data_IF_008638331976
#
_entry.id   IF_008638331976
#
_cell.length_a   1.000
_cell.length_b   1.000
_cell.length_c   1.000
_cell.angle_alpha   90.00
_cell.angle_beta   90.00
_cell.angle_gamma   90.00
#
_symmetry.space_group_name_H-M   'P 1'
#
loop_
_entity.id
_entity.type
_entity.pdbx_description
1 polymer ?
#
# COMPACT_ATOMS: atom_id res chain seq x y z
N UNK A 1 3.23 29.72 12.09
CA UNK A 1 4.38 29.34 12.60
C UNK A 1 5.28 29.70 13.78
N UNK A 2 5.73 28.62 14.49
CA UNK A 2 6.52 29.02 15.52
C UNK A 2 7.60 30.00 14.70
N UNK A 3 8.30 31.31 15.72
CA UNK A 3 9.18 32.04 15.17
C UNK A 3 10.83 31.30 14.39
N UNK A 4 11.07 30.32 15.10
CA UNK A 4 11.96 29.72 14.41
C UNK A 4 12.28 28.81 13.30
N UNK A 5 10.57 28.69 12.84
CA UNK A 5 10.81 27.60 11.62
C UNK A 5 11.37 28.17 10.31
N UNK A 6 12.13 27.91 9.38
CA UNK A 6 12.86 28.74 8.72
C UNK A 6 12.23 28.18 7.27
N UNK A 7 12.13 26.74 7.14
CA UNK A 7 11.06 25.94 6.38
C UNK A 7 10.54 24.56 6.48
N UNK A 8 9.24 24.41 6.32
CA UNK A 8 8.44 23.63 6.38
C UNK A 8 7.74 22.73 5.16
N UNK A 9 8.33 21.71 4.95
CA UNK A 9 7.84 20.13 3.83
C UNK A 9 6.62 20.26 4.76
N UNK A 10 5.56 20.72 3.93
CA UNK A 10 4.05 20.76 4.35
C UNK A 10 3.70 18.84 3.25
N UNK A 11 3.67 18.21 4.33
CA UNK A 11 3.35 16.46 4.24
C UNK A 11 1.72 16.64 4.51
N UNK A 12 1.07 16.92 3.48
CA UNK A 12 -0.76 16.46 3.60
C UNK A 12 -0.75 15.38 3.85
N UNK A 13 -0.41 13.86 3.11
CA UNK A 13 -0.55 12.87 3.48
C UNK A 13 -0.50 12.02 4.89
N UNK A 14 0.34 12.61 5.93
CA UNK A 14 0.31 12.42 7.12
C UNK A 14 0.42 13.59 8.06
N UNK A 15 -0.97 13.60 8.98
CA UNK A 15 -1.25 14.46 10.04
C UNK A 15 -1.93 13.74 11.37
N UNK A 16 -0.98 14.47 12.41
CA UNK A 16 -1.33 13.86 13.67
C UNK A 16 -2.96 14.40 14.84
N UNK A 17 -3.65 13.61 14.71
CA UNK A 17 -4.98 14.18 15.60
C UNK A 17 -5.06 14.45 16.83
N UNK A 18 -5.26 15.50 17.49
CA UNK A 18 -5.51 15.13 19.49
C UNK A 18 -6.68 14.77 19.52
N UNK A 19 -6.71 13.87 20.59
CA UNK A 19 -8.04 12.56 21.07
C UNK A 19 -9.35 13.26 20.83
N UNK A 20 -9.53 14.63 21.74
CA UNK A 20 -10.90 14.88 21.22
C UNK A 20 -11.11 15.62 20.18
N UNK A 21 -10.03 16.08 19.12
CA UNK A 21 -10.28 16.15 17.97
C UNK A 21 -10.84 15.11 17.14
N UNK A 22 -10.34 13.96 16.99
CA UNK A 22 -11.09 12.63 16.78
C UNK A 22 -11.99 12.44 17.12
N UNK A 23 -12.22 12.25 18.69
CA UNK A 23 -13.48 12.09 19.09
C UNK A 23 -15.03 12.79 18.57
N UNK A 24 -14.41 14.06 18.18
CA UNK A 24 -15.56 15.17 17.44
C UNK A 24 -15.86 15.13 15.96
N UNK A 25 -14.92 14.49 15.39
CA UNK A 25 -15.09 14.42 13.62
C UNK A 25 -16.06 12.70 13.82
N UNK A 26 -15.48 11.75 14.97
CA UNK A 26 -16.63 10.48 15.16
C UNK A 26 -17.79 11.21 15.32
N UNK A 27 -18.51 12.00 16.32
CA UNK A 27 -19.67 12.38 16.98
C UNK A 27 -19.98 12.73 15.53
N UNK A 28 -19.62 13.84 14.74
CA UNK A 28 -19.87 14.67 13.78
C UNK A 28 -20.31 13.51 11.93
N UNK A 29 -19.71 12.31 12.09
CA UNK A 29 -20.03 11.50 11.17
C UNK A 29 -20.65 10.20 11.49
N UNK A 30 -20.88 10.91 12.98
CA UNK A 30 -21.69 9.14 13.41
C UNK A 30 -23.20 8.83 12.53
N UNK A 31 -23.93 10.16 11.93
CA UNK A 31 -24.85 9.46 11.27
C UNK A 31 -24.51 8.96 10.18
N UNK A 32 -23.49 9.04 9.05
CA UNK A 32 -22.80 8.60 7.89
C UNK A 32 -22.42 6.96 8.13
N UNK A 33 -21.61 7.24 9.33
CA UNK A 33 -20.99 5.51 10.07
C UNK A 33 -21.99 4.45 10.68
N UNK A 34 -23.01 5.42 10.83
CA UNK A 34 -23.95 4.25 11.00
C UNK A 34 -24.70 3.76 9.90
N UNK A 35 -25.33 4.37 9.13
CA UNK A 35 -25.31 4.48 7.71
C UNK A 35 -25.08 3.77 6.70
N UNK A 36 -23.93 3.46 6.86
CA UNK A 36 -22.57 3.36 5.49
C UNK A 36 -23.00 3.85 4.46
N UNK A 37 -23.87 4.45 4.15
CA UNK A 37 -24.42 5.19 2.61
C UNK A 37 -23.81 6.15 1.95
N UNK A 38 -22.75 6.64 2.59
CA UNK A 38 -21.39 7.92 2.64
C UNK A 38 -20.24 7.43 1.90
N UNK A 39 -19.86 8.02 0.86
CA UNK A 39 -18.12 7.50 0.45
C UNK A 39 -17.43 8.99 0.61
N UNK A 40 -17.21 9.41 1.53
CA UNK A 40 -16.35 10.63 2.36
C UNK A 40 -15.28 10.81 1.94
N UNK A 41 -13.98 11.36 1.05
CA UNK A 41 -12.99 11.64 0.97
C UNK A 41 -12.80 12.53 2.10
N UNK A 42 -11.29 12.19 2.47
CA UNK A 42 -11.14 13.30 3.81
C UNK A 42 -10.33 14.36 2.80
N UNK A 43 -9.96 14.75 1.53
CA UNK A 43 -9.41 15.75 0.76
C UNK A 43 -10.99 16.58 0.91
N UNK A 44 -11.75 16.36 -0.37
CA UNK A 44 -12.67 17.26 -0.58
C UNK A 44 -13.96 17.44 0.70
N UNK A 45 -14.49 16.43 1.26
CA UNK A 45 -15.48 16.42 2.55
C UNK A 45 -14.74 16.65 3.96
N UNK A 46 -13.33 16.80 4.11
CA UNK A 46 -12.64 17.01 5.44
C UNK A 46 -11.81 18.27 5.17
N UNK A 47 -10.81 17.92 4.70
CA UNK A 47 -9.37 19.33 4.23
C UNK A 47 -9.58 20.42 3.63
N UNK A 48 -10.23 20.49 2.78
CA UNK A 48 -10.70 21.23 1.86
C UNK A 48 -11.87 22.74 2.40
N UNK A 49 -12.95 21.99 2.91
CA UNK A 49 -13.72 23.27 3.34
C UNK A 49 -13.17 23.57 4.63
N UNK A 50 -12.30 22.66 5.53
CA UNK A 50 -11.69 23.61 6.76
C UNK A 50 -10.43 24.35 6.21
N UNK A 51 -10.21 24.74 4.74
CA UNK A 51 -9.25 25.38 4.55
C UNK A 51 -8.92 26.40 3.44
N UNK A 52 -9.89 26.17 2.70
CA UNK A 52 -10.02 26.52 1.60
C UNK A 52 -11.35 27.89 1.60
N UNK A 53 -11.13 28.74 1.13
CA UNK A 53 -12.11 29.60 0.93
C UNK A 53 -13.80 29.19 0.01
N UNK A 54 -15.33 29.95 0.52
CA UNK A 54 -16.40 29.27 0.25
C UNK A 54 -15.70 29.11 -1.57
N UNK A 55 -15.93 30.38 -2.14
CA UNK A 55 -16.19 29.82 -3.23
C UNK A 55 -14.90 29.12 -4.36
N UNK A 56 -13.54 28.55 -3.83
CA UNK A 56 -12.38 27.87 -3.98
C UNK A 56 -13.21 26.32 -4.01
N UNK A 57 -13.42 26.33 -2.72
CA UNK A 57 -14.48 24.70 -2.03
C UNK A 57 -15.59 24.24 -3.17
N UNK A 58 -16.47 25.42 -3.64
CA UNK A 58 -17.65 25.14 -4.67
C UNK A 58 -17.02 24.82 -6.13
N UNK A 59 -15.91 25.80 -6.62
CA UNK A 59 -15.58 25.81 -7.64
C UNK A 59 -15.10 24.28 -7.54
N UNK A 60 -14.28 23.64 -6.98
CA UNK A 60 -13.46 22.13 -6.62
C UNK A 60 -14.66 21.48 -7.10
N UNK A 61 -15.59 21.49 -6.43
CA UNK A 61 -16.84 20.16 -6.05
C UNK A 61 -17.45 19.99 -6.87
N UNK A 62 -18.01 21.45 -7.92
CA UNK A 62 -18.37 21.43 -9.11
C UNK A 62 -17.92 20.26 -10.01
N UNK A 63 -16.58 20.89 -10.45
CA UNK A 63 -16.02 20.20 -11.44
C UNK A 63 -16.23 18.39 -11.04
N UNK A 64 -16.45 18.30 -9.43
CA UNK A 64 -16.82 16.56 -9.47
C UNK A 64 -18.60 16.34 -9.04
N UNK A 65 -18.78 17.40 -9.65
CA UNK A 65 -20.24 16.89 -9.98
C UNK A 65 -21.03 17.16 -8.63
N UNK A 66 -21.06 17.90 -8.01
CA UNK A 66 -21.59 18.28 -6.86
C UNK A 66 -22.69 19.68 -6.92
N UNK A 67 -23.75 19.59 -6.19
CA UNK A 67 -24.83 20.94 -6.49
C UNK A 67 -23.91 22.08 -5.83
N UNK A 68 -24.14 23.13 -6.36
CA UNK A 68 -23.44 24.05 -5.35
C UNK A 68 -24.47 24.37 -3.66
N UNK A 69 -25.69 24.03 -3.68
CA UNK A 69 -26.58 23.50 -2.22
C UNK A 69 -25.56 22.52 -1.63
N UNK A 70 -26.14 21.80 -2.21
CA UNK A 70 -24.94 20.31 -1.36
C UNK A 70 -23.47 20.59 -1.13
N UNK A 71 -22.88 21.07 -1.97
CA UNK A 71 -21.20 21.65 -1.46
C UNK A 71 -21.60 22.88 -0.76
N UNK A 72 -22.05 23.76 -0.39
CA UNK A 72 -22.45 24.93 0.21
C UNK A 72 -22.94 24.48 1.68
N UNK A 73 -23.62 23.39 1.98
CA UNK A 73 -24.33 23.42 3.31
C UNK A 73 -23.23 21.63 4.17
N UNK A 74 -22.33 21.46 2.77
CA UNK A 74 -21.44 20.78 3.10
C UNK A 74 -20.21 21.37 3.72
N UNK A 75 -19.47 22.69 2.98
CA UNK A 75 -18.82 23.78 3.55
C UNK A 75 -19.30 24.44 4.74
N UNK A 76 -20.54 24.93 5.36
CA UNK A 76 -20.71 25.19 6.49
C UNK A 76 -20.86 24.69 7.80
N UNK A 77 -21.39 23.24 7.30
CA UNK A 77 -21.12 22.19 8.64
C UNK A 77 -19.66 22.15 8.74
N UNK A 78 -18.39 21.57 7.81
CA UNK A 78 -17.45 21.62 8.72
C UNK A 78 -16.69 23.29 8.75
N UNK A 79 -17.34 23.89 8.48
CA UNK A 79 -17.14 25.75 8.92
C UNK A 79 -17.56 25.98 10.48
N UNK A 80 -18.88 24.74 10.73
CA UNK A 80 -19.01 24.78 12.14
C UNK A 80 -18.35 23.82 12.87
N UNK A 81 -17.57 22.74 12.53
CA UNK A 81 -17.15 21.92 13.21
C UNK A 81 -15.79 22.32 13.38
N UNK A 82 -15.26 23.15 12.39
CA UNK A 82 -13.62 23.92 12.49
C UNK A 82 -14.06 25.10 13.78
N UNK A 83 -15.01 25.92 13.81
CA UNK A 83 -15.17 26.58 14.69
C UNK A 83 -14.95 26.42 16.51
N UNK A 84 -15.27 24.87 16.55
CA UNK A 84 -15.06 24.32 17.97
C UNK A 84 -13.90 24.40 18.62
N UNK A 85 -13.13 24.07 17.54
CA UNK A 85 -11.57 24.16 17.32
C UNK A 85 -10.49 25.12 17.34
N UNK A 86 -10.89 26.62 16.17
CA UNK A 86 -10.64 27.57 16.09
C UNK A 86 -11.41 28.74 16.07
N UNK A 87 -11.69 29.32 17.37
CA UNK A 87 -13.36 29.68 17.02
C UNK A 87 -12.70 31.24 16.90
N UNK A 88 -11.37 31.86 17.10
CA UNK A 88 -10.42 33.02 16.73
C UNK A 88 -9.63 32.97 15.35
N UNK A 89 -10.87 31.76 14.32
CA UNK A 89 -9.92 31.93 12.86
C UNK A 89 -8.90 31.19 13.07
N UNK A 90 -7.91 30.82 13.79
CA UNK A 90 -6.76 30.13 14.34
C UNK A 90 -6.34 28.90 13.47
N UNK A 91 -5.41 28.63 12.96
CA UNK A 91 -4.97 27.23 12.23
C UNK A 91 -5.53 26.45 12.95
N UNK A 92 -6.19 25.74 12.11
CA UNK A 92 -6.43 23.87 12.39
C UNK A 92 -5.50 23.22 12.87
N UNK A 93 -4.55 22.97 12.18
CA UNK A 93 -3.04 22.46 11.51
C UNK A 93 -2.17 23.05 12.00
N UNK A 94 -1.07 22.76 12.33
CA UNK A 94 0.21 23.07 13.12
C UNK A 94 1.43 22.56 12.38
N UNK A 95 2.59 22.98 12.36
CA UNK A 95 4.12 21.78 11.73
C UNK A 95 4.46 20.77 12.94
N UNK A 96 4.49 19.89 12.96
CA UNK A 96 5.22 18.90 13.72
C UNK A 96 6.87 18.82 13.35
N UNK A 97 7.82 19.52 14.14
CA UNK A 97 9.07 18.96 13.70
C UNK A 97 9.56 17.16 14.07
N UNK A 98 9.79 16.64 13.28
CA UNK A 98 9.97 15.18 13.43
C UNK A 98 11.78 14.92 13.50
N UNK A 99 12.52 16.13 13.65
CA UNK A 99 14.13 16.26 13.57
C UNK A 99 14.59 15.81 12.38
N UNK A 100 16.18 16.48 12.07
CA UNK A 100 16.85 16.17 11.57
C UNK A 100 17.23 14.52 11.00
N UNK A 101 16.89 13.71 12.39
CA UNK A 101 17.97 12.72 12.09
C UNK A 101 16.51 11.27 12.12
N UNK A 102 15.53 11.47 11.28
CA UNK A 102 14.49 11.02 11.94
C UNK A 102 14.78 10.18 10.38
N UNK A 103 14.27 8.48 10.57
CA UNK A 103 13.95 8.09 9.19
C UNK A 103 12.34 8.09 8.78
N UNK A 104 12.82 8.41 7.48
CA UNK A 104 11.44 8.27 6.55
C UNK A 104 11.19 7.53 5.02
N UNK A 105 10.51 6.16 5.73
CA UNK A 105 10.58 5.36 4.29
C UNK A 105 8.83 5.22 3.63
N UNK A 106 8.78 5.79 2.59
CA UNK A 106 7.79 6.09 1.86
C UNK A 106 7.35 4.92 0.88
N UNK A 107 6.14 4.39 1.07
CA UNK A 107 5.89 2.89 -0.21
C UNK A 107 4.51 3.98 -0.92
N UNK A 108 5.15 5.21 -1.17
CA UNK A 108 3.60 5.32 -1.95
C UNK A 108 3.60 5.17 -3.55
N UNK A 109 4.97 5.17 -3.60
CA UNK A 109 5.32 4.78 -5.37
C UNK A 109 6.12 3.25 -5.25
N UNK A 110 5.38 2.67 -6.63
CA UNK A 110 6.41 1.29 -6.85
C UNK A 110 7.65 1.03 -6.60
N UNK A 111 8.62 2.62 -7.18
CA UNK A 111 9.85 2.20 -6.89
C UNK A 111 10.56 2.26 -5.30
N UNK A 112 9.92 3.54 -4.73
CA UNK A 112 10.06 3.18 -3.35
C UNK A 112 9.48 1.96 -2.30
N UNK A 113 8.60 1.33 -2.66
CA UNK A 113 8.01 0.43 -2.61
C UNK A 113 8.87 -0.56 -2.56
N UNK A 114 9.54 -0.79 -3.59
CA UNK A 114 10.51 -1.59 -3.68
C UNK A 114 12.03 -1.60 -2.90
N UNK A 115 12.27 -0.66 -3.33
CA UNK A 115 13.57 -0.20 -2.77
C UNK A 115 13.55 0.23 -1.26
N UNK A 116 12.58 0.23 -0.26
CA UNK A 116 12.49 0.15 0.95
C UNK A 116 11.95 -1.01 1.18
N UNK A 117 11.06 -1.70 0.85
CA UNK A 117 11.26 -3.25 0.90
C UNK A 117 12.75 -3.94 0.86
N UNK A 118 13.52 -3.52 -0.68
CA UNK A 118 14.92 -4.28 -0.47
C UNK A 118 15.73 -4.17 0.81
N UNK A 119 15.49 -2.57 1.15
CA UNK A 119 16.48 -1.60 2.13
C UNK A 119 16.61 -3.09 3.45
N UNK A 120 15.19 -3.50 3.61
CA UNK A 120 16.09 -4.43 5.32
C UNK A 120 17.25 -5.17 4.78
N UNK A 121 17.58 -5.16 3.85
CA UNK A 121 18.61 -6.77 3.69
C UNK A 121 19.77 -5.75 4.19
N UNK A 122 19.48 -4.15 3.72
CA UNK A 122 21.44 -3.53 4.00
C UNK A 122 21.51 -3.61 5.49
N UNK A 123 22.80 -3.40 5.60
CA UNK A 123 23.84 -3.58 6.95
C UNK A 123 23.93 -1.80 7.36
N UNK A 124 22.70 -1.29 7.77
CA UNK A 124 22.61 0.24 8.15
C UNK A 124 22.04 -0.05 9.32
N UNK A 125 22.48 1.55 10.24
CA UNK A 125 21.63 1.85 11.15
C UNK A 125 20.09 1.85 10.95
N UNK A 126 20.05 2.79 9.76
CA UNK A 126 18.17 2.51 9.40
C UNK A 126 17.90 1.56 9.28
N UNK A 127 18.34 0.88 8.54
CA UNK A 127 17.82 -1.03 7.82
C UNK A 127 17.88 -1.46 9.07
N UNK A 128 18.32 -1.80 10.39
CA UNK A 128 18.48 -1.83 11.74
C UNK A 128 16.77 -1.53 12.15
N UNK A 129 16.87 -0.29 12.38
CA UNK A 129 15.66 0.58 12.72
C UNK A 129 14.54 0.12 11.88
N UNK A 130 14.65 -0.13 10.69
CA UNK A 130 12.94 -0.75 9.71
C UNK A 130 13.02 -1.85 10.36
N UNK A 131 14.09 -2.83 10.36
CA UNK A 131 13.63 -4.42 11.02
C UNK A 131 12.88 -4.44 12.35
N UNK A 132 13.27 -3.36 12.88
CA UNK A 132 12.64 -3.23 14.45
C UNK A 132 11.72 -2.56 14.53
N UNK A 133 11.07 -1.71 13.45
CA UNK A 133 9.79 -1.31 13.31
C UNK A 133 8.62 -2.06 12.68
N UNK A 134 9.59 -3.11 11.94
CA UNK A 134 8.61 -4.24 11.31
C UNK A 134 8.57 -5.40 12.00
N UNK A 135 9.19 -5.38 12.90
CA UNK A 135 9.13 -6.71 14.16
C UNK A 135 9.67 -7.73 14.01
N UNK A 136 11.01 -7.46 13.26
CA UNK A 136 11.49 -8.70 12.98
C UNK A 136 12.34 -8.87 14.28
N UNK A 137 12.40 -10.06 14.60
CA UNK A 137 13.51 -10.61 15.32
C UNK A 137 14.92 -10.24 14.77
N UNK A 138 15.84 -10.75 15.47
CA UNK A 138 17.17 -10.40 15.35
C UNK A 138 17.99 -11.20 14.13
N UNK A 139 17.20 -12.33 13.89
CA UNK A 139 17.60 -13.25 12.52
C UNK A 139 16.67 -12.48 11.13
N UNK A 140 17.58 -12.61 10.13
CA UNK A 140 17.44 -12.31 8.84
C UNK A 140 16.04 -13.55 8.40
N UNK A 141 16.07 -14.89 8.69
CA UNK A 141 14.85 -16.13 8.29
C UNK A 141 14.25 -16.38 9.50
N UNK A 142 12.97 -16.54 9.09
CA UNK A 142 11.92 -16.11 10.75
C UNK A 142 10.72 -17.22 9.85
N UNK A 143 10.45 -18.30 10.54
CA UNK A 143 9.18 -19.08 10.64
C UNK A 143 9.31 -19.72 9.03
N UNK A 144 10.42 -19.90 8.83
CA UNK A 144 10.68 -20.50 7.62
C UNK A 144 10.95 -21.91 7.34
N UNK A 145 10.57 -22.90 6.09
CA UNK A 145 11.08 -24.02 6.02
C UNK A 145 12.30 -24.32 4.37
N UNK A 146 13.18 -23.62 4.84
CA UNK A 146 14.11 -23.55 3.43
C UNK A 146 14.98 -25.13 3.32
N UNK A 147 14.74 -26.00 2.14
CA UNK A 147 15.35 -26.75 2.08
C UNK A 147 16.76 -26.90 2.31
N UNK A 148 17.51 -27.86 2.74
CA UNK A 148 19.04 -27.34 2.89
C UNK A 148 20.00 -27.97 1.49
N UNK A 149 19.30 -27.83 0.14
CA UNK A 149 20.11 -27.99 -1.28
C UNK A 149 19.62 -26.50 -1.20
N UNK A 150 18.88 -25.88 -0.81
CA UNK A 150 19.02 -24.24 -1.21
C UNK A 150 20.15 -23.40 -0.87
N UNK A 151 20.48 -22.27 -1.91
CA UNK A 151 21.74 -21.47 -1.22
C UNK A 151 21.13 -20.15 -0.88
N UNK A 152 20.75 -19.83 0.50
CA UNK A 152 20.34 -18.71 0.79
C UNK A 152 21.78 -17.45 1.36
N UNK A 153 21.56 -16.34 0.30
CA UNK A 153 22.19 -15.21 0.91
C UNK A 153 22.22 -14.87 2.02
N UNK A 154 23.50 -14.22 2.92
CA UNK A 154 23.27 -13.81 4.07
C UNK A 154 22.78 -12.70 4.24
N UNK A 155 22.41 -11.90 3.25
CA UNK A 155 21.49 -10.65 3.31
C UNK A 155 19.98 -11.09 3.23
N UNK A 156 20.02 -11.71 2.33
CA UNK A 156 18.36 -12.34 2.31
C UNK A 156 17.43 -12.26 3.18
N UNK A 157 16.32 -11.51 3.13
CA UNK A 157 15.54 -11.66 4.43
C UNK A 157 14.05 -12.73 3.90
N UNK A 158 14.24 -13.49 4.65
CA UNK A 158 12.89 -14.62 4.19
C UNK A 158 11.93 -14.63 5.82
N UNK A 159 10.78 -14.43 5.31
CA UNK A 159 9.64 -14.50 6.96
C UNK A 159 8.79 -15.34 6.13
N UNK A 160 8.23 -16.24 7.09
CA UNK A 160 6.97 -17.23 6.74
C UNK A 160 6.97 -18.22 5.62
N UNK A 161 8.27 -18.46 5.30
CA UNK A 161 8.48 -18.91 3.82
C UNK A 161 8.55 -20.67 3.79
N UNK A 162 7.83 -21.27 2.96
CA UNK A 162 8.28 -22.60 2.43
C UNK A 162 9.43 -22.98 0.98
N UNK A 163 10.46 -23.04 0.90
CA UNK A 163 11.47 -23.12 -0.75
C UNK A 163 11.90 -24.84 -0.96
N UNK A 164 11.71 -25.44 -1.72
CA UNK A 164 11.84 -26.72 -1.94
C UNK A 164 13.42 -26.92 -2.37
N UNK A 165 14.15 -25.54 -2.86
CA UNK A 165 15.44 -25.65 -3.21
C UNK A 165 15.76 -24.51 -4.08
N UNK A 166 17.11 -24.23 -4.73
CA UNK A 166 17.62 -23.44 -5.81
C UNK A 166 18.15 -22.01 -4.75
N UNK A 167 18.45 -20.92 -5.64
CA UNK A 167 19.22 -20.08 -5.00
C UNK A 167 18.61 -18.59 -4.97
N UNK A 168 18.31 -18.09 -3.75
CA UNK A 168 18.13 -16.82 -2.38
C UNK A 168 18.92 -15.94 -2.72
N UNK A 169 19.25 -15.20 -3.93
CA UNK A 169 20.73 -14.48 -3.99
C UNK A 169 20.38 -13.04 -3.39
N UNK A 170 21.89 -12.11 -3.15
CA UNK A 170 22.03 -11.13 -2.56
C UNK A 170 20.66 -10.01 -2.65
N UNK A 171 20.14 -9.18 -1.94
CA UNK A 171 19.05 -8.20 -1.25
C UNK A 171 17.86 -8.95 -2.42
N UNK A 172 17.68 -9.81 -2.20
CA UNK A 172 15.88 -10.51 -1.94
C UNK A 172 15.46 -10.86 -0.89
N UNK A 173 14.23 -10.46 -0.44
CA UNK A 173 13.17 -10.33 0.08
C UNK A 173 12.21 -11.33 0.04
N UNK A 174 11.64 -12.50 0.88
CA UNK A 174 10.85 -13.27 0.45
C UNK A 174 10.07 -13.34 2.11
N UNK A 175 8.14 -12.98 1.45
CA UNK A 175 7.70 -13.03 3.17
C UNK A 175 6.10 -13.76 2.35
N UNK A 176 5.79 -14.71 3.02
CA UNK A 176 4.63 -15.46 2.94
C UNK A 176 4.98 -16.22 1.55
N UNK A 177 6.13 -17.09 1.00
CA UNK A 177 6.75 -17.51 -0.13
C UNK A 177 6.38 -18.55 -0.04
N UNK A 178 5.82 -19.88 -1.04
CA UNK A 178 5.90 -21.36 -0.86
C UNK A 178 5.86 -21.70 -2.26
N UNK A 179 7.05 -22.48 -2.80
CA UNK A 179 7.13 -22.73 -4.22
C UNK A 179 8.33 -24.26 -4.22
N UNK A 180 8.57 -24.81 -5.24
CA UNK A 180 9.30 -25.84 -4.96
C UNK A 180 10.34 -25.61 -5.02
N UNK A 181 10.93 -24.47 -5.86
CA UNK A 181 12.35 -23.90 -5.99
C UNK A 181 12.34 -22.23 -6.37
N UNK A 182 13.26 -21.40 -5.46
CA UNK A 182 13.57 -20.42 -6.03
C UNK A 182 14.68 -19.61 -6.43
N UNK A 183 14.62 -19.40 -7.87
CA UNK A 183 15.88 -18.63 -7.79
C UNK A 183 16.02 -17.25 -8.46
N UNK A 184 16.62 -16.20 -7.58
CA UNK A 184 16.28 -15.05 -7.88
C UNK A 184 17.51 -13.89 -6.79
N UNK A 185 17.38 -12.95 -7.33
CA UNK A 185 18.09 -11.56 -6.79
C UNK A 185 17.78 -10.37 -6.90
N UNK A 186 17.77 -9.94 -6.23
CA UNK A 186 17.51 -8.46 -6.14
C UNK A 186 15.56 -8.47 -6.31
N UNK A 187 14.66 -9.17 -5.60
CA UNK A 187 13.41 -9.48 -6.22
C UNK A 187 13.13 -9.58 -4.64
N UNK A 188 11.87 -9.00 -4.65
CA UNK A 188 10.74 -8.61 -3.66
C UNK A 188 9.21 -9.49 -3.97
N UNK A 189 9.16 -10.64 -3.02
CA UNK A 189 8.00 -11.51 -3.61
C UNK A 189 7.02 -11.79 -2.09
N UNK A 190 5.92 -11.29 -1.70
CA UNK A 190 5.14 -11.12 -0.92
C UNK A 190 4.06 -11.66 -0.87
N UNK A 191 3.66 -12.77 -0.55
CA UNK A 191 2.18 -13.61 -0.05
C UNK A 191 2.38 -14.38 -1.79
N UNK A 192 3.21 -14.73 -2.35
CA UNK A 192 3.70 -15.89 -3.38
C UNK A 192 3.25 -17.62 -2.97
N UNK A 193 2.43 -18.10 -3.89
CA UNK A 193 2.37 -19.15 -4.18
C UNK A 193 2.25 -20.19 -5.51
N UNK A 194 3.15 -20.31 -5.52
CA UNK A 194 3.45 -21.10 -7.32
C UNK A 194 3.84 -22.67 -7.30
N UNK A 195 2.95 -23.09 -7.86
CA UNK A 195 3.47 -24.86 -7.79
C UNK A 195 4.71 -25.12 -9.17
N UNK A 196 5.66 -23.71 -9.62
CA UNK A 196 6.41 -24.19 -10.43
C UNK A 196 7.43 -23.32 -10.04
N UNK A 197 8.37 -23.92 -10.44
CA UNK A 197 10.26 -22.63 -9.87
C UNK A 197 9.54 -21.46 -10.07
N UNK A 198 10.42 -20.24 -8.97
CA UNK A 198 10.09 -19.23 -9.13
C UNK A 198 11.65 -18.41 -9.70
N UNK A 199 11.99 -17.62 -10.85
CA UNK A 199 13.59 -17.33 -11.23
C UNK A 199 13.07 -15.83 -11.88
N UNK A 200 14.10 -15.17 -11.30
CA UNK A 200 14.25 -13.64 -11.85
C UNK A 200 15.11 -13.13 -11.32
N UNK A 201 15.35 -11.39 -11.51
CA UNK A 201 16.28 -10.46 -10.86
C UNK A 201 15.46 -9.29 -10.96
N UNK A 202 15.52 -8.13 -9.86
CA UNK A 202 14.82 -6.93 -9.82
C UNK A 202 13.37 -6.96 -10.14
N UNK A 203 12.67 -8.42 -9.64
CA UNK A 203 11.57 -7.77 -9.95
C UNK A 203 10.71 -8.32 -8.87
N UNK A 204 8.87 -7.61 -8.78
CA UNK A 204 8.34 -8.05 -7.14
C UNK A 204 7.02 -8.49 -8.21
N UNK A 205 6.86 -9.86 -7.02
CA UNK A 205 5.40 -10.70 -6.98
C UNK A 205 5.05 -10.41 -5.98
N UNK A 206 3.63 -9.31 -6.21
CA UNK A 206 2.68 -9.40 -5.16
C UNK A 206 1.37 -10.15 -5.07
N UNK A 207 0.94 -10.78 -3.97
CA UNK A 207 -0.13 -11.55 -3.61
C UNK A 207 -0.44 -12.34 -5.10
N UNK A 208 1.07 -12.86 -5.71
CA UNK A 208 0.80 -14.13 -6.89
C UNK A 208 -0.10 -15.38 -6.45
N UNK A 209 -0.93 -15.97 -7.02
CA UNK A 209 -1.26 -17.35 -6.85
C UNK A 209 -1.11 -17.96 -8.34
N UNK A 210 0.31 -19.10 -8.68
CA UNK A 210 0.77 -19.58 -10.10
C UNK A 210 0.52 -21.29 -10.20
N UNK A 211 -1.05 -21.52 -10.99
CA UNK A 211 -0.86 -22.49 -10.79
C UNK A 211 -0.66 -23.48 -12.34
N UNK A 212 -0.16 -22.17 -13.14
CA UNK A 212 -0.10 -22.73 -14.32
C UNK A 212 0.18 -24.04 -14.74
N UNK A 213 -0.05 -24.74 -15.43
CA UNK A 213 0.56 -26.08 -16.41
C UNK A 213 1.41 -26.03 -17.13
N UNK A 214 2.66 -26.61 -16.98
CA UNK A 214 4.00 -26.39 -18.08
C UNK A 214 5.16 -26.94 -16.61
N UNK A 215 6.17 -26.44 -17.19
CA UNK A 215 7.99 -26.85 -17.20
C UNK A 215 8.52 -25.13 -17.18
N UNK A 216 7.74 -24.17 -17.54
CA UNK A 216 8.62 -22.92 -17.71
C UNK A 216 8.21 -22.60 -15.96
N UNK A 217 8.96 -21.79 -15.04
CA UNK A 217 8.97 -20.96 -14.30
C UNK A 217 8.08 -19.77 -14.44
N UNK A 218 8.04 -19.19 -13.22
CA UNK A 218 6.92 -18.20 -13.13
C UNK A 218 8.32 -17.35 -13.15
N UNK A 219 8.55 -15.93 -13.64
CA UNK A 219 8.77 -15.06 -13.75
C UNK A 219 9.17 -14.10 -12.87
N UNK A 220 10.05 -13.26 -12.43
CA UNK A 220 10.21 -11.69 -11.24
C UNK A 220 10.98 -11.21 -11.87
N UNK A 221 11.27 -11.18 -13.03
CA UNK A 221 12.12 -10.01 -13.82
C UNK A 221 11.33 -8.12 -13.78
N UNK A 222 10.00 -8.66 -13.84
CA UNK A 222 9.03 -7.35 -13.60
C UNK A 222 8.19 -7.37 -12.57
N UNK A 223 7.22 -6.32 -12.85
CA UNK A 223 5.82 -6.36 -11.72
C UNK A 223 5.24 -7.22 -12.07
N UNK A 224 4.47 -8.05 -11.18
CA UNK A 224 3.05 -8.65 -11.04
C UNK A 224 2.36 -8.56 -9.72
N UNK A 225 0.91 -8.26 -9.54
CA UNK A 225 0.43 -8.60 -8.22
C UNK A 225 -0.77 -9.18 -9.31
N UNK A 226 -1.38 -9.97 -8.28
CA UNK A 226 -2.75 -10.66 -8.88
C UNK A 226 -3.76 -10.07 -7.47
N UNK A 227 -4.99 -9.53 -8.24
CA UNK A 227 -6.23 -8.76 -7.59
C UNK A 227 -7.26 -9.88 -7.47
N UNK A 228 -7.86 -10.24 -6.55
CA UNK A 228 -8.50 -11.28 -6.42
C UNK A 228 -10.12 -10.52 -5.69
N UNK A 229 -11.06 -10.81 -6.31
CA UNK A 229 -12.41 -10.63 -6.23
C UNK A 229 -13.19 -11.65 -6.15
N UNK A 230 -14.25 -11.34 -5.39
CA UNK A 230 -15.48 -12.77 -4.23
C UNK A 230 -15.83 -13.70 -6.00
N UNK A 231 -16.27 -14.67 -5.80
CA UNK A 231 -16.71 -15.35 -6.72
C UNK A 231 -15.38 -16.10 -7.59
N UNK A 232 -13.93 -16.07 -7.19
CA UNK A 232 -13.18 -16.57 -7.44
C UNK A 232 -12.81 -16.07 -8.81
N UNK A 233 -12.97 -14.46 -9.36
CA UNK A 233 -12.05 -13.48 -9.70
C UNK A 233 -10.90 -13.87 -9.16
N UNK A 234 -9.93 -14.15 -10.16
CA UNK A 234 -8.68 -13.24 -10.20
C UNK A 234 -8.16 -12.12 -11.33
N UNK A 235 -7.61 -11.04 -11.55
CA UNK A 235 -7.12 -9.75 -12.26
C UNK A 235 -5.34 -10.54 -11.91
N UNK A 236 -5.14 -10.64 -13.53
CA UNK A 236 -3.53 -10.33 -13.11
C UNK A 236 -2.86 -9.03 -13.36
N UNK A 237 -2.60 -8.68 -12.66
CA UNK A 237 -1.86 -6.71 -13.16
C UNK A 237 -0.14 -7.13 -13.27
N UNK A 238 0.56 -6.06 -14.47
CA UNK A 238 1.55 -6.39 -14.71
C UNK A 238 1.88 -4.52 -14.79
N UNK A 239 3.40 -4.68 -14.13
CA UNK A 239 3.82 -3.02 -14.54
C UNK A 239 5.47 -3.40 -14.62
N UNK A 240 5.96 -2.49 -14.36
CA UNK A 240 7.72 -2.30 -14.34
C UNK A 240 8.05 -1.13 -13.57
N UNK A 241 9.46 -1.04 -12.84
CA UNK A 241 9.60 -0.38 -12.10
C UNK A 241 9.82 1.51 -13.18
N UNK A 242 10.13 1.27 -14.51
CA UNK A 242 10.08 2.23 -15.39
C UNK A 242 8.62 2.67 -15.51
N UNK A 243 7.65 2.07 -15.22
CA UNK A 243 6.24 2.49 -15.24
C UNK A 243 5.61 3.52 -14.46
N UNK A 244 5.71 4.96 -14.90
CA UNK A 244 5.17 5.86 -14.07
C UNK A 244 3.50 5.87 -13.81
N UNK A 245 3.41 5.54 -12.52
CA UNK A 245 1.55 4.67 -12.25
C UNK A 245 0.89 6.35 -12.19
N UNK A 246 1.73 7.45 -12.43
CA UNK A 246 0.65 8.59 -12.36
C UNK A 246 -0.22 8.61 -13.98
N UNK A 247 0.85 8.25 -14.57
CA UNK A 247 0.60 8.43 -15.99
C UNK A 247 -0.06 7.33 -16.82
N UNK A 248 0.50 5.99 -16.09
CA UNK A 248 -0.10 4.35 -16.38
C UNK A 248 -1.42 4.86 -15.64
N UNK A 249 -1.95 5.26 -14.77
CA UNK A 249 -3.14 4.87 -14.11
C UNK A 249 -4.27 4.69 -14.75
N UNK A 250 -4.71 5.74 -15.70
CA UNK A 250 -6.05 5.33 -16.69
C UNK A 250 -6.05 4.17 -17.81
N UNK A 251 -4.70 3.69 -18.32
CA UNK A 251 -4.14 3.41 -19.09
C UNK A 251 -4.10 1.91 -19.37
N UNK A 252 -4.59 1.05 -19.96
CA UNK A 252 -4.35 0.04 -20.09
C UNK A 252 -3.38 -0.96 -20.56
N UNK A 253 -2.08 -1.22 -19.40
CA UNK A 253 -0.54 -1.42 -20.43
C UNK A 253 -0.80 -2.86 -20.94
N UNK A 254 0.19 -3.07 -21.35
CA UNK A 254 0.14 -4.80 -22.21
C UNK A 254 -0.41 -6.03 -21.38
N UNK A 255 -0.83 -6.61 -21.53
CA UNK A 255 -0.51 -7.71 -21.04
C UNK A 255 -1.96 -7.94 -20.14
N UNK A 256 -2.40 -6.72 -19.79
CA UNK A 256 -3.65 -6.51 -18.67
C UNK A 256 -4.54 -6.95 -18.94
N UNK A 257 -5.77 -7.33 -18.41
CA UNK A 257 -7.00 -6.98 -18.81
C UNK A 257 -7.45 -5.49 -18.48
N UNK A 258 -7.64 -5.07 -17.36
CA UNK A 258 -7.57 -3.36 -17.52
C UNK A 258 -6.72 -2.52 -17.19
N UNK A 259 -7.19 -1.33 -16.93
CA UNK A 259 -6.16 -0.19 -16.40
C UNK A 259 -6.44 -0.55 -14.29
N UNK A 260 -5.13 -0.03 -14.00
CA UNK A 260 -5.37 0.20 -12.85
C UNK A 260 -6.65 0.86 -12.02
N UNK A 261 -6.69 1.68 -12.82
CA UNK A 261 -7.97 2.45 -12.50
C UNK A 261 -9.17 1.65 -12.67
N UNK A 262 -9.52 0.96 -13.64
CA UNK A 262 -10.84 0.12 -13.74
C UNK A 262 -10.56 -0.98 -12.85
N UNK A 263 -9.72 -1.59 -12.36
CA UNK A 263 -9.55 -2.75 -11.25
C UNK A 263 -9.55 -1.55 -9.88
N UNK A 264 -9.34 -0.68 -9.63
CA UNK A 264 -9.44 0.46 -8.70
C UNK A 264 -11.29 0.44 -8.51
N UNK A 265 -12.05 0.67 -9.48
CA UNK A 265 -13.70 1.11 -9.64
C UNK A 265 -13.98 -0.65 -9.26
N UNK A 266 -13.56 -1.43 -10.26
CA UNK A 266 -14.25 -2.63 -9.68
C UNK A 266 -13.90 -3.40 -8.58
N UNK A 267 -12.93 -3.05 -7.82
CA UNK A 267 -13.03 -3.26 -6.03
C UNK A 267 -13.93 -2.10 -5.19
N UNK A 268 -13.90 -0.71 -5.68
CA UNK A 268 -14.87 0.30 -4.97
C UNK A 268 -16.61 -0.53 -4.10
N UNK A 269 -16.98 -1.27 -4.74
CA UNK A 269 -18.25 -1.49 -4.34
C UNK A 269 -18.06 -3.22 -3.30
N UNK A 270 -16.72 -3.64 -3.38
CA UNK A 270 -16.77 -5.07 -3.02
C UNK A 270 -16.22 -4.92 -1.24
N UNK A 271 -16.46 -6.17 -0.35
CA UNK A 271 -16.22 -6.01 0.68
C UNK A 271 -14.86 -6.67 1.01
N UNK A 272 -13.76 -6.07 1.25
CA UNK A 272 -12.44 -6.25 1.54
C UNK A 272 -11.81 -7.44 2.37
N UNK A 273 -13.03 -7.77 2.78
CA UNK A 273 -12.69 -9.48 3.93
C UNK A 273 -12.89 -10.11 2.84
N UNK A 274 -14.13 -10.18 2.02
CA UNK A 274 -14.89 -11.04 0.94
C UNK A 274 -13.68 -11.50 -0.02
N UNK A 275 -12.82 -10.47 -0.33
CA UNK A 275 -11.60 -9.99 -1.50
C UNK A 275 -10.81 -10.78 -1.01
N UNK A 276 -10.32 -10.60 0.28
CA UNK A 276 -9.08 -10.98 1.30
C UNK A 276 -9.52 -12.39 1.58
N UNK A 277 -10.53 -13.40 1.89
CA UNK A 277 -10.95 -14.42 2.02
C UNK A 277 -10.69 -15.30 0.52
N UNK A 278 -10.86 -14.58 -0.34
CA UNK A 278 -10.96 -15.20 -1.86
C UNK A 278 -9.46 -15.34 -2.60
N UNK A 279 -8.94 -14.22 -1.49
CA UNK A 279 -7.28 -14.58 -2.24
C UNK A 279 -6.33 -15.70 -0.79
N UNK A 280 -6.78 -15.78 0.30
CA UNK A 280 -6.41 -16.87 0.99
C UNK A 280 -6.87 -18.48 0.64
N UNK A 281 -8.20 -18.75 0.40
CA UNK A 281 -8.73 -19.84 -0.50
C UNK A 281 -7.77 -20.01 -1.34
N UNK A 282 -7.60 -19.06 -2.36
CA UNK A 282 -6.63 -19.64 -3.84
C UNK A 282 -5.29 -20.06 -3.49
N UNK A 283 -4.51 -18.85 -2.15
CA UNK A 283 -3.16 -19.68 -1.92
C UNK A 283 -3.06 -21.08 -0.86
N UNK A 284 -4.15 -20.76 -0.07
CA UNK A 284 -4.46 -22.66 0.60
C UNK A 284 -4.62 -23.48 -0.70
N UNK A 285 -5.14 -23.58 -2.14
CA UNK A 285 -5.50 -24.88 -2.94
C UNK A 285 -4.47 -24.59 -3.72
N UNK A 286 -3.76 -23.71 -3.68
CA UNK A 286 -2.18 -24.02 -4.43
C UNK A 286 -1.15 -24.45 -3.67
N UNK A 287 -1.33 -24.25 -2.39
CA UNK A 287 -0.34 -24.63 -1.08
C UNK A 287 -0.80 -26.14 -1.01
N UNK A 288 -2.02 -26.52 -1.21
CA UNK A 288 -1.91 -28.28 -0.91
C UNK A 288 -1.45 -28.61 -2.31
N UNK A 289 -1.29 -28.52 -3.35
CA UNK A 289 -0.58 -28.78 -4.45
C UNK A 289 1.21 -29.52 -4.38
N UNK A 290 1.64 -28.31 -3.91
CA UNK A 290 3.51 -28.42 -3.44
C UNK A 290 3.84 -29.76 -2.02
#
# INVERSE_FOLDING_TARGET
MPKNVKQVGTSLGSFSLSAAFMSSLLDEFAPELVAKTACLDSDPHFWMPVTLGRQDYLDVMSKKGTTEDEAGAHFDRMAAFRAKFAPGGEALLGCVDVGQTAYWWDYGRLELYMNNSLFVTAASASAHALRRFLRLGDGRQQLSEIAAAAEVDAGAVILNSKVGGGRIGPNSVLVNVNAPSVDVEGCVLINVTSTRPIKGRGGLLYNVVDEAGGLEPLTCDAVRADVFMPGGIKHVMHSSLATDGGTAWKVTLDGNPHSFEGIYKANQPLDVQECTAAADAAHKQAKAKL
#
